data_IF_207615092290
#
_entry.id   IF_207615092290
#
_cell.length_a   1.000
_cell.length_b   1.000
_cell.length_c   1.000
_cell.angle_alpha   90.00
_cell.angle_beta   90.00
_cell.angle_gamma   90.00
#
_symmetry.space_group_name_H-M   'P 1'
#
loop_
_entity.id
_entity.type
_entity.pdbx_description
1 polymer ?
#
# COMPACT_ATOMS: atom_id res chain seq x y z
N UNK A 1 -10.10 -89.79 61.83
CA UNK A 1 -9.55 -88.70 61.57
C UNK A 1 -8.36 -88.50 60.89
N UNK A 2 -8.03 -88.27 59.78
CA UNK A 2 -6.89 -87.34 59.21
C UNK A 2 -7.56 -86.23 57.95
N UNK A 3 -7.21 -85.37 58.16
CA UNK A 3 -7.69 -84.04 56.92
C UNK A 3 -6.04 -83.96 56.13
N UNK A 4 -6.28 -84.11 55.41
CA UNK A 4 -6.00 -83.60 53.92
C UNK A 4 -5.95 -82.58 53.36
N UNK A 5 -4.77 -81.98 53.38
CA UNK A 5 -4.52 -80.33 52.60
C UNK A 5 -4.54 -80.59 51.71
N UNK A 6 -5.35 -80.22 50.05
CA UNK A 6 -5.05 -79.76 48.77
C UNK A 6 -4.80 -78.10 49.03
N UNK A 7 -3.22 -78.23 47.94
CA UNK A 7 -2.94 -77.37 48.12
C UNK A 7 -3.72 -76.59 46.39
N UNK A 8 -4.04 -75.40 46.18
CA UNK A 8 -3.88 -74.92 45.17
C UNK A 8 -3.30 -73.83 44.60
N UNK A 9 -2.45 -74.21 43.45
CA UNK A 9 -1.71 -73.05 42.42
C UNK A 9 -2.83 -72.39 41.82
N UNK A 10 -2.73 -71.03 42.51
CA UNK A 10 -2.89 -69.81 41.39
C UNK A 10 -2.00 -69.61 39.94
N UNK A 11 -2.51 -70.48 39.06
CA UNK A 11 -2.12 -69.38 37.52
C UNK A 11 -2.35 -67.92 37.08
N UNK A 12 -0.77 -67.60 37.27
CA UNK A 12 -0.83 -66.26 37.17
C UNK A 12 -1.11 -65.81 35.57
N UNK A 13 -2.03 -65.58 34.91
CA UNK A 13 -2.26 -65.19 33.70
C UNK A 13 -1.52 -63.85 33.15
N UNK A 14 -0.37 -63.46 32.70
CA UNK A 14 0.52 -62.46 32.01
C UNK A 14 -0.45 -62.05 31.18
N UNK A 15 -1.34 -61.21 31.45
CA UNK A 15 -1.90 -60.03 30.23
C UNK A 15 -1.01 -58.54 29.85
N UNK A 16 -0.26 -59.22 28.63
CA UNK A 16 0.20 -58.07 27.90
C UNK A 16 -0.48 -56.83 27.43
N UNK A 17 -0.94 -55.73 27.97
CA UNK A 17 -1.00 -54.37 27.45
C UNK A 17 -0.74 -54.20 26.14
N UNK A 18 -0.78 -54.27 25.71
CA UNK A 18 -0.09 -53.73 23.79
C UNK A 18 -0.90 -51.89 24.26
N UNK A 19 0.22 -51.09 24.63
CA UNK A 19 -0.07 -49.89 25.04
C UNK A 19 -0.44 -49.18 22.73
N UNK A 20 -1.28 -49.14 22.95
CA UNK A 20 -1.66 -48.42 21.26
C UNK A 20 -1.27 -46.92 21.83
N UNK A 21 -0.18 -46.61 21.30
CA UNK A 21 0.23 -45.02 21.81
C UNK A 21 -0.13 -44.42 20.48
N UNK A 22 -1.30 -43.97 20.20
CA UNK A 22 -1.63 -42.99 19.46
C UNK A 22 -0.51 -41.71 19.29
N UNK A 23 -0.31 -41.69 18.79
CA UNK A 23 0.69 -40.38 18.13
C UNK A 23 -0.39 -39.66 17.84
N UNK A 24 -0.75 -38.89 19.04
CA UNK A 24 -1.14 -37.16 18.40
C UNK A 24 -0.24 -36.40 18.35
N UNK A 25 0.08 -36.23 16.64
CA UNK A 25 0.44 -35.41 16.54
C UNK A 25 0.05 -33.86 17.01
N UNK A 26 0.92 -32.68 17.57
CA UNK A 26 0.88 -32.25 18.06
C UNK A 26 -0.30 -31.04 17.51
N UNK A 27 -1.73 -31.13 17.55
CA UNK A 27 -2.43 -29.92 16.70
C UNK A 27 -1.64 -28.55 16.82
N UNK A 28 -1.57 -28.47 15.36
CA UNK A 28 -0.64 -27.92 14.35
C UNK A 28 -0.60 -26.04 16.10
N UNK A 29 0.99 -26.59 16.16
CA UNK A 29 1.86 -25.14 16.93
C UNK A 29 0.87 -23.76 15.86
N UNK A 30 0.38 -22.77 16.49
CA UNK A 30 -0.15 -21.48 16.16
C UNK A 30 1.21 -21.05 15.35
N UNK A 31 0.96 -20.58 13.90
CA UNK A 31 2.30 -20.33 13.42
C UNK A 31 2.84 -19.02 14.03
N UNK A 32 2.29 -18.66 14.85
CA UNK A 32 1.93 -17.10 15.42
C UNK A 32 0.71 -16.24 15.02
N UNK A 33 0.64 -15.07 15.68
CA UNK A 33 0.61 -13.48 14.94
C UNK A 33 1.41 -12.70 14.46
N UNK A 34 0.58 -11.77 13.41
CA UNK A 34 1.24 -10.77 13.05
C UNK A 34 0.25 -9.56 13.50
N UNK A 35 0.59 -8.16 13.92
CA UNK A 35 -0.25 -7.09 14.12
C UNK A 35 -0.07 -6.19 13.41
N UNK A 36 -0.85 -5.96 12.12
CA UNK A 36 -0.95 -4.98 11.21
C UNK A 36 -1.63 -3.43 11.35
N UNK A 37 -0.74 -2.62 11.12
CA UNK A 37 -1.47 -0.94 10.98
C UNK A 37 -1.30 -0.86 9.78
N UNK A 38 -2.94 -0.45 9.10
CA UNK A 38 -2.57 -0.33 8.09
C UNK A 38 -3.31 1.43 7.38
N UNK A 39 -2.60 2.02 6.56
CA UNK A 39 -3.87 3.03 6.68
C UNK A 39 -4.00 2.91 5.34
N UNK A 40 -3.99 1.42 4.56
CA UNK A 40 -4.76 1.02 2.95
C UNK A 40 -6.18 0.55 3.84
N UNK A 41 -7.19 1.25 2.50
CA UNK A 41 -8.32 0.61 3.08
C UNK A 41 -9.25 0.32 1.45
N UNK A 42 -8.45 -0.87 1.00
CA UNK A 42 -8.53 -1.57 -0.14
C UNK A 42 -9.52 -3.35 0.11
N UNK A 43 -10.61 -3.48 -0.38
CA UNK A 43 -11.10 -4.78 -0.36
C UNK A 43 -10.48 -5.49 -0.79
N UNK A 44 -9.56 -5.48 -1.77
CA UNK A 44 -8.91 -6.16 -2.42
C UNK A 44 -7.47 -6.37 -1.32
N UNK A 45 -7.14 -5.69 -0.42
CA UNK A 45 -5.96 -5.80 0.51
C UNK A 45 -6.15 -7.17 1.36
N UNK A 46 -7.63 -6.89 1.86
CA UNK A 46 -8.22 -8.48 2.68
C UNK A 46 -7.50 -9.98 1.80
N UNK A 47 -7.91 -9.97 0.51
CA UNK A 47 -7.54 -11.13 -0.11
C UNK A 47 -5.89 -11.30 0.10
N UNK A 48 -4.90 -10.45 -0.01
CA UNK A 48 -4.17 -10.47 0.64
C UNK A 48 -3.79 -11.18 2.01
N UNK A 49 -4.40 -10.44 2.58
CA UNK A 49 -3.96 -10.80 4.26
C UNK A 49 -4.67 -12.50 4.33
N UNK A 50 -5.58 -12.49 3.66
CA UNK A 50 -6.22 -14.05 3.58
C UNK A 50 -5.20 -15.12 2.99
N UNK A 51 -5.23 -14.92 2.01
CA UNK A 51 -3.88 -15.71 1.41
C UNK A 51 -2.50 -16.05 2.02
N UNK A 52 -1.75 -15.05 2.92
CA UNK A 52 -0.74 -14.98 3.29
C UNK A 52 -1.59 -15.91 4.89
N UNK A 53 -2.22 -15.44 5.53
CA UNK A 53 -2.53 -16.80 6.76
C UNK A 53 -2.70 -18.37 6.05
N UNK A 54 -3.41 -18.24 4.95
CA UNK A 54 -3.53 -19.38 4.56
C UNK A 54 -2.63 -20.15 3.93
N UNK A 55 -1.79 -19.92 3.71
CA UNK A 55 -0.16 -20.40 3.60
C UNK A 55 0.76 -20.35 4.56
N UNK A 56 0.91 -19.58 5.79
CA UNK A 56 2.12 -19.76 6.47
C UNK A 56 1.45 -20.21 7.90
N UNK A 57 0.05 -20.33 8.20
CA UNK A 57 -0.61 -20.37 9.31
C UNK A 57 -0.79 -19.01 10.48
N UNK A 58 0.11 -18.25 10.08
CA UNK A 58 0.27 -17.01 10.40
C UNK A 58 -0.95 -15.72 10.21
N UNK A 59 -1.39 -15.55 12.18
CA UNK A 59 -3.06 -14.81 12.03
C UNK A 59 -2.81 -13.31 11.71
N UNK A 60 -3.31 -13.10 11.16
CA UNK A 60 -3.08 -11.25 10.91
C UNK A 60 -3.96 -10.41 11.42
N UNK A 61 -3.64 -9.96 12.99
CA UNK A 61 -4.47 -9.17 13.65
C UNK A 61 -4.16 -7.49 13.03
N UNK A 62 -5.60 -6.98 12.15
CA UNK A 62 -5.37 -5.98 11.47
C UNK A 62 -5.95 -4.67 12.36
N UNK A 63 -5.10 -3.52 11.96
CA UNK A 63 -5.76 -2.35 12.49
C UNK A 63 -5.67 -1.12 11.57
N UNK A 64 -7.01 -0.62 11.04
CA UNK A 64 -7.44 0.61 10.13
C UNK A 64 -7.52 1.79 10.56
N UNK A 65 -6.52 2.82 10.19
CA UNK A 65 -6.96 4.20 10.71
C UNK A 65 -6.15 5.19 9.26
N UNK A 66 -6.31 6.10 9.61
CA UNK A 66 -5.70 7.40 8.94
C UNK A 66 -4.30 7.30 9.10
N UNK A 67 -3.01 6.89 8.48
CA UNK A 67 -1.64 7.22 8.98
C UNK A 67 -1.12 8.35 9.61
N UNK A 68 -1.51 8.88 10.24
CA UNK A 68 -0.74 10.44 10.73
C UNK A 68 -1.50 9.91 12.43
N UNK A 69 -2.60 9.03 12.60
CA UNK A 69 -3.50 8.70 13.78
C UNK A 69 -2.85 7.26 14.20
N UNK A 70 -1.91 6.14 13.14
CA UNK A 70 -1.74 5.30 13.66
C UNK A 70 -0.18 5.21 13.80
N UNK A 71 0.63 6.68 13.38
CA UNK A 71 2.02 6.88 13.67
C UNK A 71 1.59 7.41 15.33
N UNK A 72 0.91 8.29 15.67
CA UNK A 72 0.62 9.08 16.73
C UNK A 72 0.00 7.70 17.80
N UNK A 73 -0.88 6.74 17.60
CA UNK A 73 -0.79 5.93 18.09
C UNK A 73 0.34 5.18 18.30
N UNK A 74 1.32 3.86 17.71
CA UNK A 74 2.31 3.89 17.93
C UNK A 74 3.49 5.03 19.08
N UNK A 75 3.40 5.94 18.59
CA UNK A 75 4.13 6.38 19.50
C UNK A 75 3.81 6.61 21.06
N UNK A 76 2.53 6.77 20.99
CA UNK A 76 1.52 6.65 22.53
C UNK A 76 1.54 5.73 23.03
N UNK A 77 1.73 4.33 22.42
CA UNK A 77 2.08 3.10 23.00
C UNK A 77 3.52 2.40 23.98
N UNK A 78 4.49 3.72 22.99
CA UNK A 78 5.28 3.14 23.06
C UNK A 78 6.19 1.89 23.08
N UNK A 79 6.35 1.55 24.38
CA UNK A 79 7.37 0.24 23.88
C UNK A 79 6.41 -0.70 24.34
N UNK A 80 5.06 -0.43 24.70
CA UNK A 80 3.98 -1.70 25.22
C UNK A 80 3.69 -1.46 23.63
N UNK A 81 3.71 -0.81 22.77
CA UNK A 81 2.84 -1.28 21.26
C UNK A 81 3.03 -2.31 20.65
N UNK A 82 1.78 -3.21 20.49
CA UNK A 82 1.79 -4.44 20.01
C UNK A 82 1.43 -4.46 18.37
N UNK A 83 2.35 -3.39 17.62
CA UNK A 83 1.79 -3.19 15.81
C UNK A 83 4.07 -3.87 15.78
N UNK A 84 3.16 -4.47 14.57
CA UNK A 84 4.53 -5.48 14.01
C UNK A 84 5.02 -4.06 12.87
N UNK A 85 3.84 -4.33 11.87
CA UNK A 85 4.37 -3.20 10.98
C UNK A 85 3.07 -1.99 10.72
N UNK A 86 3.76 -1.44 10.50
CA UNK A 86 3.28 0.31 9.82
C UNK A 86 3.27 0.05 7.71
N UNK A 87 2.11 -0.31 7.30
CA UNK A 87 1.62 -0.33 6.30
C UNK A 87 1.08 1.15 5.36
N UNK A 88 1.41 2.65 5.39
CA UNK A 88 0.90 3.26 4.69
C UNK A 88 1.14 3.50 3.27
N UNK A 89 -0.01 4.36 2.55
CA UNK A 89 0.31 5.41 1.73
C UNK A 89 1.11 6.59 1.54
N UNK A 90 1.74 6.84 0.39
CA UNK A 90 2.65 7.65 -0.18
C UNK A 90 3.99 7.74 0.84
N UNK A 91 5.16 8.07 0.65
CA UNK A 91 6.65 8.15 0.81
C UNK A 91 6.80 9.06 2.10
N UNK A 92 6.03 9.85 2.12
CA UNK A 92 5.63 11.19 2.95
C UNK A 92 5.52 11.09 4.33
N UNK A 93 4.65 9.63 4.51
CA UNK A 93 4.45 9.28 5.81
C UNK A 93 5.37 8.44 6.00
N UNK A 94 5.84 7.44 4.89
CA UNK A 94 7.14 6.40 5.73
C UNK A 94 7.61 7.53 6.28
N UNK A 95 8.37 8.38 5.76
CA UNK A 95 9.40 9.47 6.56
C UNK A 95 9.01 10.39 7.37
N UNK A 96 7.37 10.76 8.18
CA UNK A 96 7.26 11.07 8.73
C UNK A 96 7.34 9.90 10.52
N UNK A 97 6.67 8.73 9.57
CA UNK A 97 6.81 7.09 10.34
C UNK A 97 8.82 7.44 11.19
N UNK A 98 9.90 7.18 9.45
CA UNK A 98 11.13 7.66 10.41
C UNK A 98 11.45 8.44 11.19
N UNK A 99 10.99 9.45 10.53
CA UNK A 99 11.53 11.08 11.72
C UNK A 99 10.80 10.64 13.26
N UNK A 100 9.44 10.01 13.58
CA UNK A 100 9.19 9.84 14.62
C UNK A 100 9.90 8.85 15.72
N UNK A 101 10.67 7.58 14.77
CA UNK A 101 11.88 6.80 15.56
C UNK A 101 11.02 5.71 15.52
N UNK A 102 9.77 5.38 14.78
CA UNK A 102 9.29 4.05 14.91
C UNK A 102 9.16 2.92 14.12
N UNK A 103 10.29 2.90 13.36
CA UNK A 103 10.95 1.83 12.37
C UNK A 103 12.42 1.51 13.21
N UNK A 104 12.71 0.14 12.83
CA UNK A 104 13.84 -0.63 12.98
C UNK A 104 14.04 -1.09 11.33
N UNK A 105 15.48 -1.36 11.23
CA UNK A 105 15.90 -2.09 10.13
C UNK A 105 15.36 -3.74 9.80
N UNK A 106 15.08 -3.34 8.37
CA UNK A 106 14.67 -4.59 7.76
C UNK A 106 15.48 -5.59 6.98
N UNK A 107 16.35 -6.84 7.51
CA UNK A 107 17.12 -7.55 7.59
C UNK A 107 16.30 -8.85 6.67
N UNK A 108 16.48 -8.74 5.00
CA UNK A 108 15.99 -9.71 4.38
C UNK A 108 16.58 -9.82 3.29
N UNK A 109 17.50 -10.69 2.88
CA UNK A 109 18.21 -10.86 1.29
C UNK A 109 17.03 -11.18 0.00
N UNK A 110 16.28 -11.44 0.19
CA UNK A 110 14.95 -11.53 -0.76
C UNK A 110 14.19 -10.75 -0.71
N UNK A 111 13.90 -9.63 0.02
CA UNK A 111 13.70 -8.28 -0.15
C UNK A 111 14.43 -7.23 -1.43
N UNK A 112 15.85 -7.43 -0.64
CA UNK A 112 17.29 -6.92 -1.52
C UNK A 112 17.08 -7.66 -2.89
N UNK A 113 16.80 -8.55 -3.12
CA UNK A 113 17.00 -9.49 -4.10
C UNK A 113 15.76 -8.96 -5.09
N UNK A 114 14.34 -8.94 -4.77
CA UNK A 114 13.38 -8.48 -5.57
C UNK A 114 13.29 -6.95 -5.49
N UNK A 115 13.69 -5.92 -4.60
CA UNK A 115 12.98 -4.74 -5.08
C UNK A 115 14.34 -3.85 -5.32
N UNK A 116 14.40 -3.16 -6.52
CA UNK A 116 15.30 -1.79 -6.66
C UNK A 116 16.06 -1.29 -5.87
N UNK A 117 16.47 -0.73 -5.07
CA UNK A 117 17.19 -0.08 -4.61
C UNK A 117 16.55 1.40 -4.11
N UNK A 118 15.90 1.96 -4.87
CA UNK A 118 14.85 3.43 -5.41
C UNK A 118 13.47 3.12 -4.20
N UNK A 119 13.35 1.28 -4.25
CA UNK A 119 12.01 0.92 -3.48
C UNK A 119 12.40 0.29 -2.04
N UNK A 120 13.44 0.78 -1.72
CA UNK A 120 14.00 0.54 -0.02
C UNK A 120 14.74 1.73 0.50
N UNK A 121 14.14 2.08 1.83
CA UNK A 121 15.24 2.84 2.67
C UNK A 121 16.76 2.26 2.37
N UNK A 122 17.41 3.57 2.22
CA UNK A 122 19.23 3.47 2.52
C UNK A 122 19.82 2.30 3.70
N UNK A 123 19.07 2.70 5.00
CA UNK A 123 19.14 2.15 6.17
C UNK A 123 17.78 1.41 6.61
N UNK A 124 17.16 0.37 5.44
CA UNK A 124 16.77 -0.84 5.94
C UNK A 124 15.53 -0.70 6.52
N UNK A 125 15.03 0.92 7.09
CA UNK A 125 13.70 1.41 7.65
C UNK A 125 12.24 0.66 7.31
N UNK A 126 12.28 0.99 5.56
CA UNK A 126 10.91 0.84 5.29
C UNK A 126 11.29 0.23 3.51
N UNK A 127 10.25 -0.69 3.57
CA UNK A 127 10.30 -0.77 1.97
C UNK A 127 8.67 -0.37 1.32
N UNK A 128 8.69 -0.06 -0.30
CA UNK A 128 7.97 0.21 -1.12
C UNK A 128 7.29 -1.15 -1.64
N UNK A 129 5.92 -1.09 -1.77
CA UNK A 129 5.05 -2.78 -1.96
C UNK A 129 4.23 -2.28 -3.24
N UNK A 130 4.02 -1.19 -4.02
CA UNK A 130 3.36 -0.59 -4.68
C UNK A 130 3.25 0.80 -5.23
N UNK A 131 3.15 0.91 -6.93
CA UNK A 131 3.45 2.74 -7.39
C UNK A 131 2.71 3.01 -7.50
N UNK A 132 2.35 4.46 -7.67
CA UNK A 132 1.44 5.09 -8.21
C UNK A 132 1.83 6.30 -9.34
N UNK A 133 1.77 7.03 -10.27
CA UNK A 133 2.23 8.03 -11.13
C UNK A 133 0.87 8.83 -10.74
N UNK A 134 1.06 10.25 -10.84
CA UNK A 134 0.58 11.57 -10.64
C UNK A 134 0.28 12.03 -11.97
N UNK A 135 -0.88 12.12 -12.70
CA UNK A 135 -0.90 11.80 -14.03
C UNK A 135 -1.82 13.27 -14.11
N UNK A 136 -1.53 14.19 -15.47
CA UNK A 136 -2.77 14.68 -15.78
C UNK A 136 -3.80 14.43 -16.61
N UNK A 137 -4.86 14.94 -16.21
CA UNK A 137 -5.97 14.29 -16.87
C UNK A 137 -6.70 15.31 -18.09
N UNK A 138 -7.11 15.17 -19.17
CA UNK A 138 -7.97 16.46 -19.90
C UNK A 138 -8.95 15.74 -20.36
N UNK A 139 -10.07 16.49 -21.24
CA UNK A 139 -10.89 16.04 -21.94
C UNK A 139 -10.70 15.55 -22.91
N UNK A 140 -10.81 14.53 -23.92
CA UNK A 140 -10.34 13.65 -24.88
C UNK A 140 -11.30 14.43 -25.95
N UNK A 141 -12.78 15.31 -25.94
CA UNK A 141 -13.33 15.91 -27.02
C UNK A 141 -12.90 17.30 -27.34
N UNK A 142 -12.35 17.63 -26.12
CA UNK A 142 -11.73 19.23 -26.32
C UNK A 142 -10.57 19.19 -26.60
N UNK A 143 -9.84 17.86 -27.13
CA UNK A 143 -8.23 17.91 -26.90
C UNK A 143 -7.23 18.02 -26.14
N UNK A 144 -6.09 17.92 -26.54
CA UNK A 144 -5.18 18.11 -25.41
C UNK A 144 -4.92 19.60 -25.44
N UNK A 145 -4.73 20.74 -24.03
CA UNK A 145 -4.45 21.43 -23.56
C UNK A 145 -3.02 22.02 -24.13
N UNK A 146 -2.90 22.78 -24.60
CA UNK A 146 -1.34 23.28 -24.91
C UNK A 146 -1.05 24.84 -23.97
N UNK A 147 0.28 24.84 -23.66
CA UNK A 147 1.27 23.88 -23.58
C UNK A 147 0.67 23.06 -22.24
N UNK A 148 0.92 21.67 -22.48
CA UNK A 148 0.80 20.78 -21.14
C UNK A 148 1.77 19.33 -21.47
N UNK A 149 2.70 19.36 -21.53
CA UNK A 149 4.02 18.44 -21.16
C UNK A 149 4.35 18.00 -20.04
N UNK A 150 4.69 18.88 -19.00
CA UNK A 150 5.29 18.76 -17.41
C UNK A 150 4.44 19.75 -16.63
N UNK A 151 4.13 19.76 -15.22
CA UNK A 151 3.57 19.97 -14.06
C UNK A 151 4.14 21.54 -13.91
N UNK A 152 4.77 21.92 -14.43
CA UNK A 152 5.00 23.36 -14.63
C UNK A 152 3.82 24.07 -15.66
N UNK A 153 3.40 23.25 -16.80
CA UNK A 153 2.54 24.10 -17.94
C UNK A 153 1.06 24.30 -16.72
N UNK A 154 0.84 23.38 -15.94
CA UNK A 154 -0.17 24.03 -15.01
C UNK A 154 -0.51 25.16 -14.27
N UNK A 155 0.76 26.34 -14.67
CA UNK A 155 0.52 27.39 -14.17
C UNK A 155 0.46 28.03 -15.25
N UNK A 156 0.73 27.73 -16.36
CA UNK A 156 0.35 28.47 -17.74
C UNK A 156 -0.95 29.86 -17.65
N UNK A 157 -0.94 30.64 -18.27
CA UNK A 157 -1.82 31.36 -17.82
C UNK A 157 -2.51 31.24 -19.05
N UNK A 158 -2.67 30.60 -20.20
CA UNK A 158 -3.70 29.80 -20.91
C UNK A 158 -4.50 28.71 -20.43
N UNK A 159 -4.13 28.42 -19.48
CA UNK A 159 -4.95 27.56 -17.91
C UNK A 159 -6.01 28.23 -17.83
N UNK A 160 -6.03 29.67 -17.40
CA UNK A 160 -6.53 30.04 -16.81
C UNK A 160 -8.08 29.77 -16.63
N UNK A 161 -8.96 28.90 -15.77
CA UNK A 161 -10.31 28.80 -15.32
C UNK A 161 -10.45 27.65 -15.70
N UNK A 162 -9.30 26.85 -16.24
CA UNK A 162 -9.83 25.35 -16.42
C UNK A 162 -8.94 24.13 -16.22
N UNK A 163 -8.43 24.40 -14.85
CA UNK A 163 -7.76 23.66 -13.43
C UNK A 163 -8.49 22.81 -12.83
N UNK A 164 -8.92 21.42 -12.25
CA UNK A 164 -9.25 20.96 -11.17
C UNK A 164 -8.49 20.25 -10.43
N UNK A 165 -8.45 20.44 -9.31
CA UNK A 165 -7.48 19.89 -8.35
C UNK A 165 -8.06 19.94 -7.13
N UNK A 166 -7.36 18.39 -6.63
CA UNK A 166 -8.39 18.35 -4.78
C UNK A 166 -7.34 19.11 -4.03
N UNK A 167 -8.04 19.38 -2.77
CA UNK A 167 -7.15 20.23 -1.91
C UNK A 167 -5.76 20.36 -1.64
N UNK A 168 -5.12 21.13 -1.46
CA UNK A 168 -3.58 20.78 -1.06
C UNK A 168 -3.11 20.70 0.00
N UNK A 169 -4.14 20.19 1.55
CA UNK A 169 -4.48 19.72 2.68
C UNK A 169 -4.18 18.07 2.34
N UNK A 170 -4.59 17.47 1.54
CA UNK A 170 -4.30 16.24 0.61
C UNK A 170 -2.47 15.43 0.15
N UNK A 171 -2.49 14.71 1.13
CA UNK A 171 -0.93 14.19 1.41
C UNK A 171 -1.04 13.74 -0.26
N UNK A 172 -1.37 13.63 -1.43
CA UNK A 172 -0.65 13.47 -2.66
C UNK A 172 -0.42 14.71 -3.27
N UNK A 173 -0.71 15.95 -3.11
CA UNK A 173 -0.67 17.06 -3.50
C UNK A 173 0.28 17.82 -2.70
N UNK A 174 0.19 17.61 -1.42
CA UNK A 174 1.25 18.02 -0.63
C UNK A 174 3.26 16.98 -1.20
N UNK A 175 2.98 16.15 -1.64
CA UNK A 175 4.11 15.31 -2.26
C UNK A 175 4.33 15.25 -3.65
N UNK A 176 3.49 16.27 -4.18
CA UNK A 176 3.59 17.07 -5.76
C UNK A 176 4.29 17.99 -5.27
N UNK A 177 4.02 18.93 -4.47
CA UNK A 177 4.41 20.46 -4.07
C UNK A 177 5.85 20.01 -3.96
N UNK A 178 6.67 18.97 -2.94
CA UNK A 178 7.43 18.43 -2.57
C UNK A 178 8.46 18.09 -3.54
N UNK A 179 7.79 17.39 -4.50
CA UNK A 179 8.73 17.24 -5.75
C UNK A 179 8.75 18.44 -6.26
N UNK A 180 8.19 19.27 -6.92
CA UNK A 180 8.23 20.46 -7.26
C UNK A 180 9.45 21.40 -6.43
N UNK A 181 9.12 21.63 -5.25
CA UNK A 181 10.23 22.07 -4.56
C UNK A 181 12.01 21.35 -4.56
N UNK A 182 11.86 20.28 -4.68
CA UNK A 182 13.07 19.85 -4.99
C UNK A 182 13.64 19.57 -6.80
N UNK A 183 12.45 20.07 -7.28
CA UNK A 183 12.93 20.20 -8.62
C UNK A 183 13.49 21.83 -9.20
N UNK A 184 12.80 22.86 -8.96
CA UNK A 184 13.35 24.20 -8.81
C UNK A 184 13.41 24.86 -7.98
N UNK A 185 13.41 24.63 -6.53
CA UNK A 185 13.43 25.36 -5.43
C UNK A 185 12.37 26.08 -4.92
N UNK A 186 12.28 26.34 -3.44
CA UNK A 186 11.50 26.74 -2.74
C UNK A 186 10.39 28.07 -4.08
N UNK A 187 11.47 28.74 -4.26
CA UNK A 187 10.74 30.36 -4.51
C UNK A 187 9.79 29.97 -5.76
N UNK A 188 10.35 29.11 -6.93
CA UNK A 188 10.23 28.68 -7.77
C UNK A 188 8.84 27.87 -7.91
N UNK A 189 9.21 27.03 -6.90
CA UNK A 189 7.62 25.93 -6.64
C UNK A 189 6.75 27.17 -6.06
N UNK A 190 6.74 28.12 -5.00
CA UNK A 190 5.57 28.87 -4.89
C UNK A 190 5.14 29.72 -5.73
N UNK A 191 6.06 30.43 -7.02
CA UNK A 191 5.21 30.77 -8.12
C UNK A 191 4.25 29.90 -8.82
N UNK A 192 5.01 28.87 -8.99
CA UNK A 192 4.41 27.73 -9.29
C UNK A 192 3.31 27.56 -9.26
N UNK A 193 3.12 27.36 -7.60
CA UNK A 193 1.70 27.00 -7.06
C UNK A 193 0.45 27.81 -7.24
N UNK A 194 1.73 29.25 -7.08
CA UNK A 194 0.59 30.61 -7.22
C UNK A 194 -0.37 30.69 -8.69
N UNK A 195 0.55 29.95 -9.75
CA UNK A 195 -0.19 30.14 -10.95
C UNK A 195 -1.32 29.10 -11.31
N UNK A 196 -0.71 27.46 -11.01
CA UNK A 196 -1.52 26.77 -10.34
C UNK A 196 -3.38 27.44 -10.11
N UNK A 197 -2.95 28.17 -8.99
CA UNK A 197 -4.28 28.72 -7.86
C UNK A 197 -5.27 29.23 -9.12
N UNK A 198 -4.40 30.59 -9.57
CA UNK A 198 -4.90 31.46 -10.25
C UNK A 198 -5.80 30.23 -11.72
N UNK A 199 -4.96 29.92 -11.73
CA UNK A 199 -5.97 28.20 -13.08
C UNK A 199 -6.94 28.33 -12.83
N UNK A 200 -7.44 27.76 -11.22
CA UNK A 200 -8.66 26.86 -10.79
C UNK A 200 -9.85 27.16 -11.68
N UNK A 201 -10.37 26.20 -12.08
CA UNK A 201 -11.70 26.27 -13.00
C UNK A 201 -12.88 26.69 -11.47
N UNK A 202 -12.43 26.02 -10.34
CA UNK A 202 -13.42 26.08 -8.94
C UNK A 202 -12.34 25.98 -7.67
N UNK A 203 -13.24 26.17 -6.84
CA UNK A 203 -12.55 25.71 -5.67
C UNK A 203 -12.04 24.23 -5.30
N UNK A 204 -10.93 23.78 -5.12
CA UNK A 204 -10.71 22.58 -4.79
C UNK A 204 -11.48 21.73 -3.65
N UNK A 205 -11.96 20.28 -4.09
CA UNK A 205 -12.65 20.05 -3.55
C UNK A 205 -12.65 18.56 -4.04
N UNK A 206 -13.34 17.58 -3.49
CA UNK A 206 -13.73 16.17 -3.73
C UNK A 206 -12.49 15.24 -3.55
N UNK A 207 -12.27 13.65 -4.02
CA UNK A 207 -10.98 13.35 -4.18
C UNK A 207 -10.75 13.23 -6.04
N UNK A 208 -9.50 12.43 -6.22
CA UNK A 208 -9.03 12.59 -7.57
C UNK A 208 -10.11 11.66 -8.56
N UNK A 209 -11.06 11.01 -8.28
CA UNK A 209 -12.07 10.72 -9.16
C UNK A 209 -13.25 11.54 -9.32
N UNK A 210 -13.07 12.33 -8.27
CA UNK A 210 -13.91 13.99 -8.20
C UNK A 210 -13.61 15.03 -9.23
N UNK A 211 -11.97 14.60 -9.43
CA UNK A 211 -11.63 15.46 -10.80
C UNK A 211 -11.43 15.17 -12.01
N UNK A 212 -11.36 13.39 -12.22
CA UNK A 212 -11.68 12.99 -13.63
C UNK A 212 -13.15 12.84 -13.94
N UNK A 213 -13.97 13.33 -13.10
CA UNK A 213 -15.43 13.15 -13.74
C UNK A 213 -15.79 14.75 -13.99
N UNK A 214 -15.30 15.75 -12.96
CA UNK A 214 -15.52 17.08 -13.53
C UNK A 214 -14.72 17.38 -14.85
N UNK A 215 -13.64 17.01 -15.45
CA UNK A 215 -12.90 16.50 -16.43
C UNK A 215 -14.03 16.30 -17.75
N UNK A 216 -14.17 15.40 -17.18
CA UNK A 216 -15.52 14.46 -18.20
C UNK A 216 -16.70 15.13 -18.45
N UNK A 217 -17.15 15.65 -17.73
CA UNK A 217 -18.03 16.60 -17.51
C UNK A 217 -17.67 18.14 -18.72
N UNK A 218 -16.95 18.42 -18.32
CA UNK A 218 -16.58 19.61 -19.32
C UNK A 218 -16.43 20.51 -18.09
N UNK A 219 -16.82 20.42 -16.69
CA UNK A 219 -16.54 21.25 -15.91
C UNK A 219 -15.29 22.31 -15.54
N UNK A 220 -14.29 20.98 -16.07
CA UNK A 220 -13.30 21.59 -16.08
C UNK A 220 -12.09 20.78 -17.32
N UNK A 221 -11.37 21.96 -18.05
CA UNK A 221 -10.50 21.11 -19.25
C UNK A 221 -9.64 20.24 -18.56
N UNK A 222 -8.74 20.36 -17.78
CA UNK A 222 -7.14 19.62 -16.92
C UNK A 222 -8.11 19.50 -15.13
N UNK A 223 -7.39 18.19 -15.21
CA UNK A 223 -7.65 17.50 -13.92
C UNK A 223 -6.17 17.50 -13.39
N UNK A 224 -5.59 16.83 -12.28
CA UNK A 224 -4.75 16.08 -11.72
C UNK A 224 -4.83 14.98 -10.97
N UNK A 225 -4.74 13.77 -11.08
CA UNK A 225 -4.79 12.64 -10.51
C UNK A 225 -4.30 11.49 -10.24
N UNK A 226 -4.00 10.52 -9.47
CA UNK A 226 -3.62 9.69 -9.67
C UNK A 226 -4.35 8.02 -10.45
N UNK A 227 -2.73 7.57 -11.12
CA UNK A 227 -3.56 6.64 -12.16
C UNK A 227 -4.55 5.58 -11.67
N UNK A 228 -4.57 5.16 -10.78
CA UNK A 228 -4.96 3.91 -10.43
C UNK A 228 -6.85 4.53 -10.40
N UNK A 229 -7.24 5.55 -9.74
CA UNK A 229 -8.21 6.00 -10.19
C UNK A 229 -9.34 5.78 -11.49
N UNK A 230 -8.11 7.02 -12.52
CA UNK A 230 -9.07 6.10 -13.82
C UNK A 230 -8.74 4.84 -14.36
N UNK A 231 -8.20 3.82 -13.30
CA UNK A 231 -7.75 2.35 -14.50
C UNK A 231 -9.11 2.01 -13.60
N UNK A 232 -9.45 1.95 -12.44
CA UNK A 232 -11.06 1.54 -11.54
C UNK A 232 -12.21 2.16 -12.79
N UNK A 233 -12.45 3.37 -13.28
CA UNK A 233 -13.14 4.11 -14.01
C UNK A 233 -13.24 2.98 -15.08
N UNK A 234 -12.21 2.81 -15.93
CA UNK A 234 -11.87 1.79 -17.14
C UNK A 234 -12.37 0.80 -16.69
N UNK A 235 -11.88 0.07 -15.06
CA UNK A 235 -12.60 -1.56 -15.09
C UNK A 235 -13.68 -1.56 -14.53
N UNK A 236 -14.56 -0.69 -14.24
CA UNK A 236 -15.82 -0.62 -13.71
C UNK A 236 -16.83 -1.08 -14.61
N UNK A 237 -18.08 -2.06 -14.35
CA UNK A 237 -18.96 -2.13 -14.98
C UNK A 237 -20.36 -1.84 -14.71
N UNK A 238 -20.30 -0.42 -14.34
CA UNK A 238 -20.64 0.92 -14.34
C UNK A 238 -21.13 1.34 -15.59
N UNK A 239 -22.21 1.33 -16.41
CA UNK A 239 -21.85 2.18 -17.70
C UNK A 239 -21.41 3.67 -17.57
N UNK A 240 -21.96 4.31 -16.32
CA UNK A 240 -21.10 5.60 -15.95
C UNK A 240 -20.17 5.94 -15.93
N UNK A 241 -19.45 5.01 -14.94
CA UNK A 241 -17.82 5.13 -14.83
C UNK A 241 -17.02 4.80 -16.16
N UNK A 242 -17.89 3.51 -17.05
CA UNK A 242 -16.85 3.62 -18.73
C UNK A 242 -17.40 4.70 -19.41
N UNK A 243 -18.38 5.79 -19.96
CA UNK A 243 -18.71 7.11 -20.26
C UNK A 243 -18.04 7.84 -19.39
N UNK A 244 -17.57 8.23 -18.46
CA UNK A 244 -16.69 8.91 -17.26
C UNK A 244 -15.01 8.70 -18.26
N UNK A 245 -14.63 7.33 -17.78
CA UNK A 245 -13.45 6.70 -18.63
C UNK A 245 -13.09 7.21 -20.36
N UNK A 246 -14.33 7.01 -20.50
CA UNK A 246 -13.97 7.13 -22.37
C UNK A 246 -13.75 8.86 -22.68
N UNK A 247 -14.17 9.86 -21.74
CA UNK A 247 -14.39 11.22 -22.06
C UNK A 247 -13.31 11.58 -21.67
N UNK A 248 -12.08 10.68 -21.38
CA UNK A 248 -10.70 11.27 -20.98
C UNK A 248 -9.80 10.81 -22.07
N UNK A 249 -8.61 11.58 -21.33
CA UNK A 249 -7.09 11.21 -21.57
C UNK A 249 -6.22 11.49 -20.57
N UNK A 250 -4.85 10.82 -20.64
CA UNK A 250 -3.69 11.29 -19.48
C UNK A 250 -2.76 11.69 -20.05
N UNK A 251 -1.93 12.65 -19.43
CA UNK A 251 -0.55 12.90 -19.96
C UNK A 251 0.12 12.85 -18.67
N UNK A 252 1.25 11.79 -19.10
CA UNK A 252 2.63 11.05 -18.27
C UNK A 252 3.84 12.47 -18.07
N UNK A 253 3.39 13.76 -17.30
CA UNK A 253 3.78 14.83 -17.34
C UNK A 253 5.65 15.01 -17.13
N UNK A 254 6.44 15.81 -18.26
CA UNK A 254 8.41 15.47 -17.63
C UNK A 254 8.50 14.71 -17.88
N UNK A 255 8.04 13.63 -19.32
CA UNK A 255 8.88 13.13 -19.76
C UNK A 255 10.45 13.13 -20.81
N UNK A 256 9.79 14.21 -21.12
CA UNK A 256 11.46 15.07 -22.01
C UNK A 256 12.66 15.49 -20.35
N UNK A 257 12.61 15.04 -19.31
CA UNK A 257 12.91 15.74 -18.04
C UNK A 257 13.13 14.80 -17.12
N UNK A 258 12.68 15.60 -15.58
CA UNK A 258 12.79 14.76 -14.40
C UNK A 258 11.83 13.30 -14.49
N UNK A 259 10.75 13.13 -15.27
CA UNK A 259 9.67 11.92 -15.51
C UNK A 259 8.56 12.92 -14.42
N UNK A 260 7.73 11.87 -15.12
CA UNK A 260 6.48 12.16 -14.07
C UNK A 260 6.31 11.37 -12.13
N UNK A 261 6.00 12.30 -11.48
CA UNK A 261 6.19 12.38 -10.17
C UNK A 261 5.17 10.79 -9.89
N UNK A 262 6.15 10.05 -9.43
CA UNK A 262 5.81 8.45 -8.86
C UNK A 262 5.83 8.31 -7.21
N UNK A 263 5.01 7.76 -6.66
CA UNK A 263 4.64 7.82 -5.13
C UNK A 263 4.27 6.40 -5.09
N UNK A 264 4.85 5.94 -3.95
CA UNK A 264 4.18 4.37 -3.33
C UNK A 264 3.33 4.22 -2.09
N UNK A 265 3.30 3.01 -2.62
CA UNK A 265 2.83 2.44 -0.77
C UNK A 265 3.82 1.80 -0.62
N UNK A 266 4.20 1.50 1.13
CA UNK A 266 5.34 1.09 1.56
C UNK A 266 4.89 0.68 3.21
N UNK A 267 5.96 0.13 3.81
CA UNK A 267 5.92 -0.60 5.22
C UNK A 267 7.41 -0.73 5.52
N UNK A 268 7.02 -0.65 6.73
CA UNK A 268 8.37 -0.63 7.86
C UNK A 268 8.02 -1.64 8.92
N UNK A 269 8.87 -1.84 9.36
CA UNK A 269 9.22 -2.92 10.65
C UNK A 269 8.76 -2.00 12.02
N UNK A 270 8.63 -2.21 12.72
CA UNK A 270 8.03 -1.51 14.11
C UNK A 270 9.18 -1.39 14.63
N UNK A 271 9.95 -0.65 15.83
CA UNK A 271 10.75 -0.91 16.46
C UNK A 271 10.59 -1.77 17.69
N UNK A 272 9.11 -1.70 18.58
CA UNK A 272 9.03 -2.79 19.31
C UNK A 272 8.46 -3.50 19.01
N UNK A 273 8.12 -4.08 17.50
CA UNK A 273 7.55 -5.02 17.34
C UNK A 273 7.51 -6.95 17.92
N UNK A 274 6.70 -7.23 18.33
CA UNK A 274 6.56 -8.55 19.31
C UNK A 274 7.13 -9.66 18.14
N UNK A 275 6.78 -9.91 16.99
CA UNK A 275 6.87 -10.48 16.21
C UNK A 275 7.75 -10.24 14.82
N UNK A 276 8.86 -10.03 14.95
CA UNK A 276 9.71 -9.17 13.88
C UNK A 276 9.92 -10.29 12.84
N UNK A 277 10.01 -11.65 12.97
CA UNK A 277 9.88 -12.71 12.04
C UNK A 277 8.69 -12.85 11.03
N UNK A 278 7.53 -12.54 11.60
CA UNK A 278 6.06 -12.85 10.84
C UNK A 278 6.07 -11.69 10.19
N UNK A 279 6.80 -10.86 10.65
CA UNK A 279 6.40 -9.57 10.18
C UNK A 279 7.50 -9.21 8.50
N UNK A 280 8.86 -9.98 8.70
CA UNK A 280 9.34 -9.87 7.70
C UNK A 280 8.91 -10.91 6.55
N UNK A 281 8.53 -11.85 7.16
CA UNK A 281 7.95 -12.95 6.24
C UNK A 281 6.70 -12.33 5.03
N UNK A 282 5.53 -11.83 6.12
CA UNK A 282 4.77 -11.09 5.36
C UNK A 282 5.21 -10.03 4.29
N UNK A 283 6.41 -9.27 4.55
CA UNK A 283 6.69 -8.44 3.67
C UNK A 283 7.33 -9.05 2.24
N UNK A 284 7.76 -10.23 2.50
CA UNK A 284 8.37 -11.17 1.59
C UNK A 284 7.58 -11.48 0.59
N UNK A 285 6.08 -12.24 1.19
CA UNK A 285 5.00 -12.09 0.74
C UNK A 285 4.33 -11.29 -0.20
N UNK A 286 4.25 -9.82 0.16
CA UNK A 286 3.63 -8.94 -0.59
C UNK A 286 4.76 -8.55 -1.78
N UNK A 287 5.90 -9.06 -1.52
CA UNK A 287 7.00 -8.64 -3.01
C UNK A 287 6.89 -9.69 -3.70
N UNK A 288 6.14 -11.34 -3.33
CA UNK A 288 5.59 -12.42 -4.01
C UNK A 288 5.20 -12.04 -5.66
N UNK A 289 5.44 -12.71 -6.70
CA UNK A 289 5.04 -12.42 -7.89
C UNK A 289 2.99 -12.24 -7.93
N UNK A 290 2.60 -13.11 -7.12
CA UNK A 290 1.33 -13.36 -6.92
C UNK A 290 0.93 -12.46 -5.90
N UNK A 291 0.96 -11.63 -4.93
CA UNK A 291 0.70 -10.32 -4.55
C UNK A 291 0.98 -9.28 -5.12
N UNK A 292 2.14 -9.47 -6.18
CA UNK A 292 1.98 -8.07 -6.89
C UNK A 292 0.85 -8.13 -7.79
N UNK A 293 1.03 -9.00 -8.69
CA UNK A 293 -0.57 -9.01 -9.19
C UNK A 293 -1.94 -8.92 -8.53
N UNK A 294 -2.08 -9.45 -7.43
CA UNK A 294 -3.20 -8.66 -6.74
C UNK A 294 -3.24 -6.92 -6.80
N UNK A 295 -2.16 -6.38 -6.21
CA UNK A 295 -1.83 -4.67 -6.05
C UNK A 295 -2.37 -4.60 -8.01
N UNK A 296 -1.83 -4.90 -8.48
CA UNK A 296 -1.93 -4.92 -9.89
C UNK A 296 -3.64 -4.70 -10.47
N UNK A 297 -4.03 -5.88 -9.97
CA UNK A 297 -5.13 -6.00 -10.90
C UNK A 297 -6.50 -5.70 -9.98
N UNK A 298 -6.85 -5.83 -8.71
CA UNK A 298 -7.08 -5.40 -7.31
C UNK A 298 -7.06 -4.45 -7.89
N UNK A 299 -5.81 -3.53 -6.85
CA UNK A 299 -5.83 -1.81 -6.93
C UNK A 299 -5.52 -1.27 -7.88
N UNK A 300 -5.15 -1.45 -9.52
CA UNK A 300 -4.79 -0.75 -10.17
C UNK A 300 -3.69 -0.17 -10.24
N UNK A 301 -2.58 -0.51 -9.07
CA UNK A 301 -1.38 0.27 -8.82
C UNK A 301 -0.58 -0.45 -8.96
N UNK A 302 0.87 -0.15 -9.64
CA UNK A 302 1.81 -0.64 -10.49
C UNK A 302 2.86 -1.85 -9.56
N UNK A 303 3.05 -2.74 -9.80
CA UNK A 303 4.18 -3.20 -8.78
C UNK A 303 5.38 -2.44 -8.81
N UNK A 304 5.85 -3.20 -7.18
CA UNK A 304 6.74 -2.79 -7.00
C UNK A 304 8.10 -3.62 -7.45
N UNK A 305 8.00 -4.54 -7.75
CA UNK A 305 8.85 -5.73 -8.09
C UNK A 305 9.15 -5.79 -9.98
N UNK A 306 10.26 -5.37 -10.34
CA UNK A 306 10.00 -5.22 -11.91
C UNK A 306 9.81 -6.35 -12.68
N UNK A 307 9.67 -6.54 -13.72
CA UNK A 307 9.48 -7.50 -14.44
C UNK A 307 7.80 -8.08 -14.03
N UNK A 308 7.23 -7.88 -13.33
CA UNK A 308 5.95 -7.82 -13.10
C UNK A 308 4.69 -7.38 -14.12
N UNK A 309 4.09 -7.64 -15.05
CA UNK A 309 2.87 -7.00 -16.00
C UNK A 309 2.40 -6.50 -15.02
N UNK A 310 2.06 -5.26 -14.84
CA UNK A 310 0.52 -4.53 -14.50
C UNK A 310 -0.18 -4.36 -15.42
N UNK A 311 -1.69 -4.13 -15.24
CA UNK A 311 -2.79 -3.81 -16.07
C UNK A 311 -2.86 -2.68 -16.80
#
# INVERSE_FOLDING_TARGET
MRFRSLFFAPLVALATLTSCSTDDAPEGASAGELNLYSSRHYDTDIALYENFTEATGIKINLIEAGADELIERIKSEGEASPADLLITVDAGRLWRAEQAGIFQPIDSPILDERLPENMRHPDGLWVGLSKRARVIVYNAEAGLPEPLSDYSDLADPAHRGKVCIRSSSNIYNISLMAAMVSRMGEAAAEEWAAGVVANFARTPQSNDTGQIRAVASGECQIGVANTYYLARLVASDDPADQAVSSAVEIVFPGQEGNGTHVNISGAGLVSTSPNPENAVKFLEYLTSESAQLLFANGNHEYPAVPGIAGT
#
